data_IF_983337708678
#
_entry.id   IF_983337708678
#
_cell.length_a   1.000
_cell.length_b   1.000
_cell.length_c   1.000
_cell.angle_alpha   90.00
_cell.angle_beta   90.00
_cell.angle_gamma   90.00
#
_symmetry.space_group_name_H-M   'P 1'
#
loop_
_entity.id
_entity.type
_entity.pdbx_description
1 polymer ?
#
# COMPACT_ATOMS: atom_id res chain seq x y z
N UNK A 1 -10.45 17.81 4.47
CA UNK A 1 -9.84 17.65 6.08
C UNK A 1 -8.90 16.23 5.41
N UNK A 2 -7.45 16.72 5.51
CA UNK A 2 -6.21 15.77 4.86
C UNK A 2 -5.90 15.62 6.45
N UNK A 3 -5.52 14.13 6.51
CA UNK A 3 -4.86 13.21 7.89
C UNK A 3 -3.71 13.11 7.62
N UNK A 4 -2.99 13.76 8.00
CA UNK A 4 -1.21 13.32 7.95
C UNK A 4 -0.93 12.11 9.25
N UNK A 5 -0.94 11.18 9.08
CA UNK A 5 -0.37 9.88 10.43
C UNK A 5 1.30 9.75 10.31
N UNK A 6 2.26 9.90 10.55
CA UNK A 6 3.32 9.73 11.33
C UNK A 6 3.78 8.33 11.82
N UNK A 7 3.88 7.32 10.95
CA UNK A 7 3.94 5.64 12.32
C UNK A 7 5.60 5.72 12.67
N UNK A 8 5.65 5.61 13.89
CA UNK A 8 6.81 5.57 14.57
C UNK A 8 7.39 4.57 14.18
N UNK A 9 8.68 4.29 14.46
CA UNK A 9 9.84 3.21 14.44
C UNK A 9 8.84 2.60 15.80
N UNK A 10 9.14 0.82 15.47
CA UNK A 10 8.68 0.20 15.73
C UNK A 10 10.24 -0.60 16.70
N UNK A 11 10.51 0.48 17.70
CA UNK A 11 11.62 0.17 18.44
C UNK A 11 11.74 -1.56 19.46
N UNK A 12 11.77 -2.25 19.04
CA UNK A 12 12.44 -3.36 19.59
C UNK A 12 13.36 -2.66 20.89
N UNK A 13 13.09 -1.78 21.81
CA UNK A 13 14.21 -1.85 23.00
C UNK A 13 14.45 -2.74 23.89
N UNK A 14 16.01 -3.04 24.06
CA UNK A 14 16.72 -3.62 24.76
C UNK A 14 16.44 -3.21 25.96
N UNK A 15 15.82 -3.20 27.08
CA UNK A 15 15.87 -2.84 28.36
C UNK A 15 16.26 -1.70 28.92
N UNK A 16 15.59 -0.96 29.90
CA UNK A 16 15.73 -0.20 31.11
C UNK A 16 16.03 1.50 30.92
N UNK A 17 14.66 1.99 30.59
CA UNK A 17 14.31 3.36 31.24
C UNK A 17 12.67 3.30 31.06
N UNK A 18 12.26 3.51 32.28
CA UNK A 18 11.01 3.98 32.52
C UNK A 18 10.17 5.12 31.67
N UNK A 19 9.56 5.00 30.36
CA UNK A 19 8.37 6.10 29.95
C UNK A 19 7.63 4.69 29.49
N UNK A 20 6.67 3.80 29.72
CA UNK A 20 5.57 3.23 29.22
C UNK A 20 5.17 3.79 28.09
N UNK A 21 5.56 4.05 26.87
CA UNK A 21 4.22 4.61 25.44
C UNK A 21 3.71 3.07 25.20
N UNK A 22 2.80 2.93 26.18
CA UNK A 22 1.56 2.18 26.27
C UNK A 22 0.65 2.10 25.17
N UNK A 23 0.88 1.56 24.01
CA UNK A 23 -0.14 1.39 22.98
C UNK A 23 -1.11 0.58 23.42
N UNK A 24 -2.15 0.94 23.86
CA UNK A 24 -3.18 -0.40 24.69
C UNK A 24 -3.48 -0.96 23.31
N UNK A 25 -2.79 -2.25 24.00
CA UNK A 25 -3.31 -3.64 22.68
C UNK A 25 -5.18 -3.72 23.20
N UNK A 26 -5.56 -3.44 21.98
CA UNK A 26 -6.79 -3.23 21.76
C UNK A 26 -6.69 -4.20 20.41
N UNK A 27 -7.71 -4.83 20.09
CA UNK A 27 -8.13 -5.35 18.73
C UNK A 27 -8.13 -4.20 18.07
N UNK A 28 -7.72 -3.43 17.27
CA UNK A 28 -7.70 -2.45 16.78
C UNK A 28 -8.23 -2.21 15.47
N UNK A 29 -9.16 -1.94 15.46
CA UNK A 29 -9.64 -1.70 13.96
C UNK A 29 -9.83 -0.31 13.23
N UNK A 30 -8.79 -0.34 11.91
CA UNK A 30 -8.49 0.47 11.24
C UNK A 30 -9.98 0.41 10.35
N UNK A 31 -10.70 1.95 10.09
CA UNK A 31 -11.56 2.17 9.41
C UNK A 31 -11.71 3.36 8.47
N UNK A 32 -11.92 3.16 7.41
CA UNK A 32 -12.23 4.54 6.38
C UNK A 32 -12.89 4.29 5.55
N UNK A 33 -13.73 5.29 5.17
CA UNK A 33 -14.96 5.20 4.59
C UNK A 33 -14.98 6.47 3.71
N UNK A 34 -14.40 7.49 3.91
CA UNK A 34 -14.21 8.62 2.88
C UNK A 34 -12.74 9.61 3.32
N UNK A 35 -13.13 10.87 2.62
CA UNK A 35 -11.82 12.03 3.12
C UNK A 35 -10.62 11.38 2.47
N UNK A 36 -9.68 11.45 3.10
CA UNK A 36 -8.11 11.39 2.09
C UNK A 36 -7.27 11.63 3.61
N UNK A 37 -6.51 10.53 3.53
CA UNK A 37 -5.41 9.94 4.44
C UNK A 37 -4.09 9.62 3.99
N UNK A 38 -2.64 10.14 4.42
CA UNK A 38 -1.72 10.07 3.98
C UNK A 38 -0.34 9.80 4.81
N UNK A 39 -0.22 8.66 5.14
CA UNK A 39 0.94 7.81 5.88
C UNK A 39 2.19 8.05 4.92
N UNK A 40 2.86 8.62 6.38
CA UNK A 40 4.59 8.72 6.11
C UNK A 40 5.40 7.90 6.99
N UNK A 41 5.81 6.73 6.85
CA UNK A 41 6.36 5.85 8.30
C UNK A 41 7.73 5.88 8.01
N UNK A 42 8.10 5.62 9.21
CA UNK A 42 9.56 5.34 9.61
C UNK A 42 10.08 3.30 9.45
N UNK A 43 9.09 2.76 10.24
CA UNK A 43 8.60 1.74 10.43
C UNK A 43 7.58 1.10 9.02
N UNK A 44 6.61 0.31 10.23
CA UNK A 44 5.49 -0.07 9.39
C UNK A 44 4.32 1.12 9.39
N UNK A 45 3.78 1.19 7.98
CA UNK A 45 2.80 2.24 7.70
C UNK A 45 1.53 2.17 7.95
N UNK A 46 0.96 0.83 8.01
CA UNK A 46 -0.13 0.29 8.66
C UNK A 46 0.36 -1.18 9.87
N UNK A 47 -0.26 -1.01 11.14
CA UNK A 47 0.37 -2.13 11.80
C UNK A 47 -0.76 -2.51 12.82
N UNK A 48 -1.85 -3.39 12.44
CA UNK A 48 -2.73 -3.50 12.98
C UNK A 48 -2.84 -4.75 13.65
N UNK A 49 -3.22 -5.27 14.30
CA UNK A 49 -3.05 -6.08 15.70
C UNK A 49 -4.85 -6.81 15.24
N UNK A 50 -5.57 -5.72 14.41
CA UNK A 50 -7.01 -6.77 14.54
C UNK A 50 -7.69 -6.17 12.34
N UNK A 51 -8.63 -6.23 12.54
CA UNK A 51 -9.37 -5.98 11.25
C UNK A 51 -9.46 -4.40 11.05
N UNK A 52 -8.57 -4.72 9.23
CA UNK A 52 -8.52 -3.12 8.64
C UNK A 52 -10.18 -3.11 7.46
N UNK A 53 -11.16 -2.30 7.76
CA UNK A 53 -11.91 -2.22 6.33
C UNK A 53 -11.68 -0.37 6.15
N UNK A 54 -11.72 -0.73 4.71
CA UNK A 54 -11.80 0.48 3.72
C UNK A 54 -12.81 0.12 2.42
N UNK A 55 -13.94 1.78 2.80
CA UNK A 55 -14.83 1.24 2.09
C UNK A 55 -15.45 2.70 1.59
N UNK A 56 -14.63 3.64 1.20
CA UNK A 56 -14.42 4.77 0.60
C UNK A 56 -12.95 5.61 0.99
N UNK A 57 -12.82 6.80 0.39
CA UNK A 57 -11.67 7.94 0.58
C UNK A 57 -10.55 7.23 -0.36
N UNK A 58 -9.35 7.77 -0.01
CA UNK A 58 -8.21 7.13 -0.85
C UNK A 58 -7.19 7.31 0.69
N UNK A 59 -6.31 6.48 0.75
CA UNK A 59 -5.21 5.77 2.01
C UNK A 59 -4.07 6.01 0.82
N UNK A 60 -3.02 6.45 1.31
CA UNK A 60 -1.70 6.89 0.15
C UNK A 60 -1.05 5.93 1.81
N UNK A 61 0.19 5.48 1.32
CA UNK A 61 0.94 4.88 2.70
C UNK A 61 1.91 4.81 2.16
N UNK A 62 3.22 5.41 2.65
CA UNK A 62 4.82 5.65 2.29
C UNK A 62 5.52 4.87 3.29
N UNK A 63 5.78 3.38 3.41
CA UNK A 63 6.39 2.65 4.27
C UNK A 63 7.76 2.94 3.93
N UNK A 64 8.32 2.24 5.59
CA UNK A 64 9.93 2.64 5.29
C UNK A 64 10.70 1.77 3.70
N UNK A 65 11.51 1.87 3.53
CA UNK A 65 12.38 1.42 2.55
C UNK A 65 13.38 0.16 3.41
N UNK A 66 13.21 -0.13 4.76
CA UNK A 66 13.80 -1.17 5.50
C UNK A 66 12.68 -2.05 5.52
N UNK A 67 13.51 -3.61 4.88
CA UNK A 67 12.95 -4.76 4.66
C UNK A 67 12.38 -5.85 6.17
N UNK A 68 12.54 -5.04 7.36
CA UNK A 68 11.79 -5.43 8.35
C UNK A 68 10.80 -4.97 8.85
N UNK A 69 10.26 -3.84 7.91
CA UNK A 69 8.68 -3.51 7.41
C UNK A 69 7.66 -3.38 6.29
N UNK A 70 6.62 -3.20 6.82
CA UNK A 70 5.56 -3.14 5.48
C UNK A 70 5.20 -2.03 5.56
N UNK A 71 5.03 -1.62 4.39
CA UNK A 71 3.67 -0.83 4.11
C UNK A 71 2.14 -0.82 4.68
N UNK A 72 1.93 -2.34 4.74
CA UNK A 72 0.98 -2.63 5.10
C UNK A 72 1.06 -4.04 6.00
N UNK A 73 0.80 -3.65 7.12
CA UNK A 73 1.09 -4.86 7.66
C UNK A 73 -0.38 -5.10 9.06
N UNK A 74 -1.35 -6.50 8.80
CA UNK A 74 -2.25 -6.31 9.47
C UNK A 74 -2.25 -8.71 9.75
N UNK A 75 -2.76 -8.63 10.92
CA UNK A 75 -2.71 -10.18 11.63
C UNK A 75 -3.78 -10.86 11.25
N UNK A 76 -5.21 -10.58 10.67
CA UNK A 76 -6.27 -10.58 10.42
C UNK A 76 -6.74 -10.70 8.93
N UNK A 77 -7.95 -9.75 8.65
CA UNK A 77 -8.32 -9.76 7.17
C UNK A 77 -7.87 -7.97 7.23
N UNK A 78 -7.91 -7.47 6.04
CA UNK A 78 -7.77 -6.12 5.59
C UNK A 78 -9.04 -6.38 4.27
N UNK A 79 -10.29 -5.94 4.85
CA UNK A 79 -11.17 -6.10 3.90
C UNK A 79 -11.64 -4.91 2.93
N UNK A 80 -11.48 -4.73 1.88
CA UNK A 80 -11.88 -3.54 0.80
C UNK A 80 -12.86 -3.86 0.00
N UNK A 81 -13.94 -2.91 -0.02
CA UNK A 81 -14.83 -2.72 -1.15
C UNK A 81 -15.38 -1.17 -1.41
N UNK A 82 -14.42 -0.62 -1.26
CA UNK A 82 -14.21 0.82 -1.95
C UNK A 82 -13.35 1.58 -1.71
N UNK A 83 -12.98 2.59 -2.77
CA UNK A 83 -12.11 3.54 -1.86
C UNK A 83 -10.59 3.26 -3.09
N UNK A 84 -9.70 4.55 -2.81
CA UNK A 84 -8.46 4.37 -3.47
C UNK A 84 -7.51 3.77 -2.12
N UNK A 85 -6.52 2.96 -2.66
CA UNK A 85 -5.59 2.58 -1.50
C UNK A 85 -3.58 2.39 -2.67
N UNK A 86 -3.12 3.11 -2.38
CA UNK A 86 -1.97 3.10 -2.43
C UNK A 86 -0.98 3.18 -1.45
N UNK A 87 -0.34 2.36 -1.43
CA UNK A 87 1.14 1.65 -0.50
C UNK A 87 2.44 1.27 -1.68
N UNK A 88 3.43 1.99 -0.98
CA UNK A 88 4.80 2.19 -1.43
C UNK A 88 5.74 1.84 -0.56
N UNK A 89 6.82 1.11 -0.39
CA UNK A 89 7.78 0.48 0.69
C UNK A 89 8.40 -0.16 0.17
N UNK A 90 9.12 -1.15 1.22
CA UNK A 90 9.88 -2.24 1.12
C UNK A 90 9.38 -3.57 0.54
N UNK A 91 9.68 -4.24 -0.23
CA UNK A 91 9.11 -6.06 -0.27
C UNK A 91 9.34 -6.71 0.49
N UNK A 92 10.07 -6.42 1.34
CA UNK A 92 10.42 -7.45 2.68
C UNK A 92 9.44 -8.00 3.71
N UNK A 93 7.95 -7.35 3.74
CA UNK A 93 7.16 -7.59 4.84
C UNK A 93 5.84 -6.53 4.48
N UNK A 94 5.73 -6.75 2.59
CA UNK A 94 4.87 -6.07 2.28
C UNK A 94 3.63 -6.81 2.20
N UNK A 95 2.04 -6.71 2.09
CA UNK A 95 0.93 -7.32 2.44
C UNK A 95 0.17 -6.48 1.31
N UNK A 96 -0.94 -7.19 0.98
CA UNK A 96 -2.12 -6.47 0.44
C UNK A 96 -3.47 -6.69 1.03
N UNK A 97 -4.33 -5.61 0.45
CA UNK A 97 -5.72 -6.00 0.87
C UNK A 97 -6.51 -7.99 0.41
N UNK A 98 -6.58 -8.50 1.59
CA UNK A 98 -7.02 -9.82 1.46
C UNK A 98 -8.11 -10.31 0.84
N UNK A 99 -7.73 -11.69 0.47
CA UNK A 99 -8.31 -12.10 -1.24
C UNK A 99 -9.72 -11.84 -1.13
N UNK A 100 -10.65 -11.97 0.28
CA UNK A 100 -11.76 -11.95 0.64
C UNK A 100 -12.79 -10.17 0.37
N UNK A 101 -11.50 -9.76 -0.09
CA UNK A 101 -12.02 -8.38 -0.44
C UNK A 101 -13.19 -8.36 -1.57
N UNK A 102 -13.97 -7.29 -1.92
CA UNK A 102 -14.70 -7.35 -2.73
C UNK A 102 -14.10 -6.52 -3.60
N UNK A 103 -13.52 -5.33 -3.48
CA UNK A 103 -12.37 -4.84 -4.78
C UNK A 103 -10.56 -5.50 -4.71
N UNK A 104 -10.84 -5.05 -6.80
CA UNK A 104 -9.70 -5.64 -6.82
C UNK A 104 -8.39 -5.03 -6.26
N UNK A 105 -7.44 -5.84 -6.14
CA UNK A 105 -5.88 -5.38 -5.71
C UNK A 105 -5.01 -5.63 -6.18
N UNK A 106 -3.89 -4.99 -6.29
CA UNK A 106 -2.46 -5.29 -6.84
C UNK A 106 -1.30 -5.29 -6.04
N UNK A 107 -0.48 -6.42 -5.59
CA UNK A 107 0.78 -6.23 -5.37
C UNK A 107 1.78 -6.33 -6.33
N UNK A 108 2.96 -5.55 -6.39
CA UNK A 108 3.96 -5.67 -7.10
C UNK A 108 5.22 -5.21 -6.52
N UNK A 109 6.26 -6.67 -6.89
CA UNK A 109 7.46 -6.27 -5.89
C UNK A 109 8.31 -6.57 -7.37
N UNK A 110 9.00 -4.97 -7.49
CA UNK A 110 9.88 -4.39 -8.37
C UNK A 110 10.90 -5.49 -8.17
N UNK A 111 12.23 -5.68 -9.19
CA UNK A 111 13.10 -6.14 -9.03
C UNK A 111 14.60 -5.75 -8.55
N UNK A 112 14.16 -4.13 -8.60
CA UNK A 112 15.16 -2.75 -8.65
C UNK A 112 14.76 -2.31 -7.62
N UNK A 113 15.21 -1.05 -6.59
CA UNK A 113 14.37 -0.10 -5.74
C UNK A 113 14.30 0.45 -6.65
N UNK A 114 13.48 1.80 -6.78
CA UNK A 114 13.01 2.89 -7.47
C UNK A 114 13.46 4.10 -6.33
N UNK A 115 13.88 4.84 -6.75
CA UNK A 115 14.07 6.35 -5.86
C UNK A 115 13.21 7.29 -5.54
N UNK A 116 13.14 7.59 -4.53
CA UNK A 116 12.16 8.63 -4.01
C UNK A 116 12.42 9.76 -4.95
N UNK A 117 10.84 10.39 -5.42
CA UNK A 117 10.88 11.86 -6.31
C UNK A 117 11.32 11.10 -8.01
N UNK A 118 10.49 10.10 -8.28
CA UNK A 118 10.61 9.17 -8.91
C UNK A 118 9.02 9.30 -9.40
N UNK A 119 8.75 9.64 -10.86
CA UNK A 119 7.19 9.46 -10.83
C UNK A 119 6.84 7.91 -11.03
N UNK A 120 5.62 7.37 -10.38
CA UNK A 120 5.49 6.28 -10.61
C UNK A 120 4.04 6.08 -11.27
N UNK A 121 3.49 5.39 -12.36
CA UNK A 121 2.35 5.51 -13.09
C UNK A 121 2.09 3.78 -13.58
N UNK A 122 0.49 3.59 -13.35
CA UNK A 122 -0.28 2.37 -13.20
C UNK A 122 -1.20 2.74 -14.61
N UNK A 123 -0.76 1.85 -15.94
CA UNK A 123 -1.19 2.19 -16.84
C UNK A 123 -2.23 1.30 -17.82
N UNK A 124 -3.23 1.63 -18.09
CA UNK A 124 -4.26 0.38 -18.56
C UNK A 124 -3.92 0.29 -20.33
N UNK A 125 -4.03 -1.25 -20.58
CA UNK A 125 -3.93 -1.09 -22.00
C UNK A 125 -2.99 -0.82 -22.64
N UNK A 126 -3.02 -1.32 -24.23
CA UNK A 126 -1.79 -0.66 -25.59
C UNK A 126 -2.16 0.70 -25.13
N UNK A 127 -2.96 1.19 -25.16
CA UNK A 127 -3.32 3.09 -25.24
C UNK A 127 -2.82 3.85 -24.04
N UNK A 128 -1.87 2.91 -23.18
CA UNK A 128 -1.22 3.36 -22.30
C UNK A 128 -2.17 4.42 -21.14
N UNK A 129 -3.28 4.13 -20.79
CA UNK A 129 -4.12 5.45 -20.13
C UNK A 129 -3.99 5.23 -18.56
N UNK A 130 -3.24 6.08 -18.33
CA UNK A 130 -2.88 6.35 -16.90
C UNK A 130 -3.89 6.24 -15.66
N UNK A 131 -4.43 5.26 -15.09
CA UNK A 131 -4.99 5.04 -13.67
C UNK A 131 -4.52 5.36 -12.61
N UNK A 132 -3.42 5.55 -12.59
CA UNK A 132 -2.75 6.18 -11.16
C UNK A 132 -1.65 6.91 -11.37
N UNK A 133 -1.07 7.71 -10.97
CA UNK A 133 0.31 8.15 -10.77
C UNK A 133 0.46 8.80 -9.88
N UNK A 134 1.60 8.75 -9.70
CA UNK A 134 2.08 9.19 -7.87
C UNK A 134 3.91 9.39 -8.07
N UNK A 135 3.91 10.57 -6.81
CA UNK A 135 5.17 10.61 -6.78
C UNK A 135 5.69 10.85 -5.22
N UNK A 136 5.94 9.34 -4.96
CA UNK A 136 6.38 9.01 -3.58
C UNK A 136 8.09 9.48 -3.30
N UNK A 137 7.90 10.17 -2.07
CA UNK A 137 9.09 11.20 -0.93
C UNK A 137 10.11 10.39 -0.93
N UNK A 138 10.04 8.51 -0.74
CA UNK A 138 10.91 7.55 -0.10
C UNK A 138 11.24 6.79 -1.30
N UNK A 139 11.95 6.10 -1.42
CA UNK A 139 12.50 4.79 -2.12
C UNK A 139 11.70 4.11 -1.40
N UNK A 140 11.28 2.98 -3.09
CA UNK A 140 10.64 1.50 -2.53
C UNK A 140 10.52 0.53 -3.50
N UNK A 141 9.92 -0.71 -3.21
CA UNK A 141 10.39 -1.55 -4.11
C UNK A 141 9.17 -2.60 -4.18
N UNK A 142 7.94 -2.69 -3.29
CA UNK A 142 6.87 -2.80 -3.27
C UNK A 142 5.75 -1.33 -3.72
N UNK A 143 4.80 -2.12 -4.63
CA UNK A 143 3.62 -1.27 -4.71
C UNK A 143 2.44 -2.10 -4.77
N UNK A 144 1.12 -1.81 -3.64
CA UNK A 144 -0.14 -2.17 -3.47
C UNK A 144 -1.01 -1.13 -4.09
N UNK A 145 -2.05 -1.48 -4.66
CA UNK A 145 -2.55 -0.84 -5.65
C UNK A 145 -4.12 -1.02 -5.58
N UNK A 146 -5.04 -0.78 -5.08
CA UNK A 146 -6.39 -0.67 -5.30
C UNK A 146 -7.05 0.10 -5.39
N UNK A 147 -8.19 -0.15 -5.98
CA UNK A 147 -9.36 1.04 -6.82
C UNK A 147 -10.67 0.43 -7.82
N UNK A 148 -11.52 1.38 -7.80
CA UNK A 148 -12.75 0.86 -8.44
C UNK A 148 -12.33 0.90 -10.40
N UNK A 149 -10.80 1.16 -10.65
CA UNK A 149 -11.01 1.61 -11.82
C UNK A 149 -10.10 0.31 -12.01
N UNK A 150 -9.89 -0.42 -11.58
CA UNK A 150 -8.82 -2.08 -11.63
C UNK A 150 -10.33 -3.23 -11.78
N UNK A 151 -10.35 -3.30 -13.19
CA UNK A 151 -11.26 -4.49 -13.87
C UNK A 151 -10.70 -5.77 -14.28
N UNK A 152 -11.45 -6.57 -13.89
CA UNK A 152 -11.10 -8.43 -14.25
C UNK A 152 -10.73 -8.22 -15.81
N UNK A 153 -9.99 -8.64 -16.30
CA UNK A 153 -9.70 -9.23 -17.53
C UNK A 153 -8.81 -7.87 -18.10
N UNK A 154 -8.73 -6.76 -17.90
CA UNK A 154 -7.94 -5.73 -17.92
C UNK A 154 -6.76 -5.62 -17.80
N UNK A 155 -5.63 -5.44 -18.45
CA UNK A 155 -3.89 -5.66 -18.62
C UNK A 155 -3.73 -4.05 -18.01
N UNK A 156 -2.50 -3.91 -16.94
CA UNK A 156 -1.75 -3.13 -16.58
C UNK A 156 -0.31 -2.65 -16.30
N UNK A 157 0.35 -1.93 -16.57
CA UNK A 157 2.02 -1.79 -16.73
C UNK A 157 2.09 -0.97 -15.54
N UNK A 158 2.53 -1.37 -14.76
CA UNK A 158 3.55 -0.74 -14.00
C UNK A 158 4.69 0.73 -14.63
N UNK A 159 4.80 1.59 -14.67
CA UNK A 159 5.78 2.57 -15.08
C UNK A 159 6.44 3.07 -14.37
N UNK A 160 7.72 3.84 -14.31
CA UNK A 160 8.66 4.67 -13.45
C UNK A 160 9.53 5.96 -13.75
N UNK A 161 9.58 7.09 -13.89
CA UNK A 161 10.04 8.04 -14.24
C UNK A 161 9.25 8.70 -15.59
N UNK A 162 9.45 8.90 -16.92
CA UNK A 162 8.64 10.07 -17.62
C UNK A 162 7.93 10.87 -16.77
N UNK A 163 7.13 11.72 -17.91
CA UNK A 163 6.69 13.03 -17.19
C UNK A 163 4.82 12.93 -17.48
N UNK A 164 4.03 13.34 -16.26
CA UNK A 164 2.95 13.40 -16.28
C UNK A 164 2.47 14.60 -15.73
N UNK A 165 0.75 15.19 -15.82
CA UNK A 165 0.36 16.24 -15.07
C UNK A 165 -0.66 16.35 -13.98
N UNK A 166 -0.44 16.54 -12.87
CA UNK A 166 -0.95 15.93 -11.70
C UNK A 166 -2.43 16.51 -11.59
N UNK A 167 -3.53 16.22 -10.90
CA UNK A 167 -4.93 16.53 -10.75
C UNK A 167 -5.23 17.29 -9.56
N UNK A 168 -5.50 18.70 -9.11
CA UNK A 168 -5.55 18.95 -8.27
C UNK A 168 -5.87 18.10 -7.06
N UNK A 169 -5.30 17.80 -5.37
CA UNK A 169 -6.03 17.58 -4.06
C UNK A 169 -5.83 15.85 -4.01
N UNK A 170 -5.62 15.23 -5.42
CA UNK A 170 -5.07 14.08 -4.84
C UNK A 170 -3.41 13.95 -6.11
N UNK A 171 -1.92 13.34 -6.00
CA UNK A 171 -1.42 13.05 -6.60
C UNK A 171 -1.83 12.23 -7.92
N UNK A 172 -3.16 11.79 -7.94
CA UNK A 172 -3.61 11.31 -9.41
C UNK A 172 -3.56 12.54 -10.62
N UNK A 173 -3.01 11.85 -11.51
CA UNK A 173 -2.31 12.75 -12.73
C UNK A 173 -3.66 12.86 -13.54
N UNK A 174 -4.25 13.68 -14.74
CA UNK A 174 -5.13 13.64 -15.42
C UNK A 174 -3.89 13.31 -16.93
N UNK A 175 -4.80 12.43 -17.45
CA UNK A 175 -4.55 11.42 -18.34
C UNK A 175 -4.00 12.70 -19.89
N UNK A 176 -2.72 13.02 -20.23
CA UNK A 176 -1.97 13.40 -20.79
C UNK A 176 -1.03 11.89 -20.91
N UNK A 177 -0.99 11.29 -22.43
CA UNK A 177 -0.27 10.46 -22.56
C UNK A 177 1.25 10.70 -21.68
N UNK A 178 1.16 9.30 -20.73
CA UNK A 178 2.03 9.50 -19.99
C UNK A 178 3.33 8.36 -20.90
N UNK A 179 4.38 9.63 -21.15
CA UNK A 179 5.51 9.58 -22.55
C UNK A 179 6.95 9.50 -21.45
N UNK A 180 8.24 8.98 -22.19
CA UNK A 180 9.34 8.74 -21.42
C UNK A 180 9.24 7.73 -20.23
N UNK A 181 8.57 7.15 -19.85
CA UNK A 181 8.93 6.02 -19.00
C UNK A 181 9.85 4.37 -19.14
N UNK A 182 10.03 4.09 -17.81
CA UNK A 182 10.65 2.87 -17.80
C UNK A 182 9.87 1.87 -17.27
N UNK A 183 9.14 0.72 -18.17
CA UNK A 183 8.41 -0.47 -17.42
C UNK A 183 8.66 -0.76 -16.81
N UNK A 184 8.01 -1.40 -15.80
CA UNK A 184 9.10 -2.02 -14.47
C UNK A 184 7.97 -3.61 -14.30
N UNK A 185 6.79 -3.42 -14.40
CA UNK A 185 5.82 -4.28 -14.80
C UNK A 185 4.74 -4.56 -15.30
N UNK A 186 4.20 -6.08 -15.84
CA UNK A 186 2.93 -6.30 -16.66
C UNK A 186 2.12 -6.94 -15.80
N UNK A 187 1.02 -6.70 -15.77
CA UNK A 187 -0.09 -7.71 -15.15
C UNK A 187 -1.29 -7.36 -15.71
N UNK A 188 -2.27 -8.87 -15.88
CA UNK A 188 -3.50 -8.69 -16.15
C UNK A 188 -4.19 -9.24 -15.04
N UNK A 189 -5.92 -8.42 -14.56
CA UNK A 189 -6.24 -8.60 -13.35
C UNK A 189 -6.98 -9.71 -13.34
N UNK A 190 -7.42 -10.90 -12.75
CA UNK A 190 -8.11 -12.12 -12.74
C UNK A 190 -8.75 -12.19 -11.24
N UNK A 191 -8.31 -12.68 -10.57
CA UNK A 191 -8.93 -12.45 -8.99
C UNK A 191 -8.66 -11.06 -8.26
N UNK A 192 -9.11 -11.31 -7.11
CA UNK A 192 -9.62 -10.39 -6.08
C UNK A 192 -8.11 -9.56 -6.19
N UNK A 193 -7.12 -10.53 -6.07
CA UNK A 193 -5.39 -9.92 -5.78
C UNK A 193 -4.47 -10.48 -6.96
N UNK A 194 -4.20 -9.77 -7.52
CA UNK A 194 -2.93 -10.23 -8.76
C UNK A 194 -1.55 -9.96 -7.99
N UNK A 195 -0.86 -10.62 -8.06
CA UNK A 195 0.50 -10.46 -7.40
C UNK A 195 1.65 -11.15 -8.59
N UNK A 196 2.35 -9.78 -8.75
CA UNK A 196 3.65 -9.92 -9.68
C UNK A 196 5.00 -10.18 -8.17
N UNK A 197 5.74 -10.80 -8.27
CA UNK A 197 6.48 -11.92 -6.99
C UNK A 197 5.77 -12.61 -5.59
N UNK A 198 7.01 -12.35 -4.94
CA UNK A 198 6.32 -13.27 -3.58
C UNK A 198 5.70 -12.03 -2.92
N UNK A 199 4.59 -12.72 -1.84
CA UNK A 199 3.55 -11.56 -0.91
C UNK A 199 4.03 -12.66 0.51
N UNK A 200 4.07 -11.70 1.08
CA UNK A 200 3.72 -12.58 2.92
C UNK A 200 2.76 -12.37 3.15
N UNK A 201 2.26 -13.96 4.15
CA UNK A 201 0.90 -14.27 4.90
C UNK A 201 1.04 -13.58 6.22
N UNK A 202 -0.46 -13.46 6.20
CA UNK A 202 -0.74 -12.45 7.68
C UNK A 202 -0.09 -13.13 8.49
N UNK A 203 0.61 -11.86 9.44
CA UNK A 203 0.87 -12.81 10.69
C UNK A 203 -0.46 -13.26 12.28
N UNK A 204 -0.61 -14.44 11.29
CA UNK A 204 -1.45 -15.51 12.93
C UNK A 204 -0.36 -15.58 14.14
N UNK A 205 -0.29 -13.99 14.94
CA UNK A 205 -0.25 -14.72 15.82
C UNK A 205 -0.57 -16.12 16.07
N UNK A 206 -0.19 -17.11 16.96
CA UNK A 206 -0.80 -17.94 17.53
C UNK A 206 -1.76 -17.16 18.86
N UNK A 207 -2.66 -18.18 19.17
CA UNK A 207 -3.64 -17.83 20.22
C UNK A 207 -2.92 -18.63 21.19
N UNK A 208 -2.38 -17.37 22.19
CA UNK A 208 -1.58 -18.01 23.50
C UNK A 208 -2.77 -18.55 24.15
N UNK A 209 -2.48 -20.05 24.81
CA UNK A 209 -3.44 -20.61 25.06
C UNK A 209 -4.53 -19.67 26.52
N UNK A 210 -5.60 -19.67 26.19
CA UNK A 210 -6.85 -19.21 27.04
C UNK A 210 -6.57 -20.44 27.83
N UNK A 211 -5.44 -20.97 28.83
CA UNK A 211 -5.19 -21.97 30.20
C UNK A 211 -6.93 -21.31 30.60
N UNK A 212 -8.03 -22.49 30.91
CA UNK A 212 -8.95 -22.59 31.71
C UNK A 212 -8.52 -23.13 32.93
#
# INVERSE_FOLDING_TARGET
>A
NIVAVSGGLNSKKENNDKEEDTFIEGSGILSLSGGIVIVSAGGDGIDSRGLVTMTGGTLIIEGSSNDANGAIVYNDVFEMSGGTLLAVGSSGMTMAPSITSKQKSILLNLKETVEGKTVLCLLEGEDRIPVMAYLPSKSYQSVVYSSPLLLEGKSYTLSTGGSTTPKEGMNLYTPKAYEDGIDKAYITIHDTLTTYGEMKAPIKLPLEGIIE
#
